data_IF_644082102226
#
_entry.id   IF_644082102226
#
_cell.length_a   1.000
_cell.length_b   1.000
_cell.length_c   1.000
_cell.angle_alpha   90.00
_cell.angle_beta   90.00
_cell.angle_gamma   90.00
#
_symmetry.space_group_name_H-M   'P 1'
#
loop_
_entity.id
_entity.type
_entity.pdbx_description
1 polymer ?
#
# COMPACT_ATOMS: atom_id res chain seq x y z
N UNK A 1 -4.43 15.55 -30.54
CA UNK A 1 -3.86 16.82 -30.02
C UNK A 1 -5.08 17.30 -28.72
N UNK A 2 -6.28 17.42 -28.96
CA UNK A 2 -7.51 17.47 -28.48
C UNK A 2 -7.50 16.68 -26.75
N UNK A 3 -7.42 15.35 -27.23
CA UNK A 3 -7.79 14.79 -26.23
C UNK A 3 -6.75 14.34 -24.99
N UNK A 4 -5.52 14.54 -25.78
CA UNK A 4 -3.98 14.80 -24.80
C UNK A 4 -4.16 15.87 -24.12
N UNK A 5 -4.79 17.12 -24.26
CA UNK A 5 -4.72 18.35 -23.42
C UNK A 5 -5.97 17.89 -22.59
N UNK A 6 -6.96 17.46 -23.18
CA UNK A 6 -7.99 17.32 -22.21
C UNK A 6 -7.65 15.91 -21.21
N UNK A 7 -6.79 15.45 -21.31
CA UNK A 7 -6.15 14.19 -20.38
C UNK A 7 -4.99 14.74 -19.21
N UNK A 8 -4.56 15.87 -20.00
CA UNK A 8 -3.41 16.80 -18.97
C UNK A 8 -4.56 17.66 -18.32
N UNK A 9 -5.15 18.27 -18.91
CA UNK A 9 -5.73 19.09 -17.93
C UNK A 9 -7.04 18.31 -16.93
N UNK A 10 -7.03 17.36 -16.92
CA UNK A 10 -7.87 16.35 -16.13
C UNK A 10 -6.84 15.98 -14.93
N UNK A 11 -5.64 15.36 -15.06
CA UNK A 11 -4.69 15.45 -14.73
C UNK A 11 -3.99 16.77 -13.76
N UNK A 12 -3.82 17.78 -14.25
CA UNK A 12 -3.52 19.28 -13.57
C UNK A 12 -4.98 19.88 -13.37
N UNK A 13 -6.56 19.17 -13.06
CA UNK A 13 -7.28 19.72 -12.44
C UNK A 13 -7.70 21.08 -13.36
N UNK A 14 -7.51 21.48 -14.15
CA UNK A 14 -7.41 22.89 -15.08
C UNK A 14 -8.72 22.88 -15.21
N UNK A 15 -9.59 23.27 -14.72
CA UNK A 15 -11.50 23.64 -14.60
C UNK A 15 -11.55 24.35 -16.03
N UNK A 16 -10.73 25.40 -16.23
CA UNK A 16 -11.16 26.20 -17.61
C UNK A 16 -10.56 25.62 -18.74
N UNK A 17 -9.52 25.19 -18.97
CA UNK A 17 -9.09 24.22 -20.16
C UNK A 17 -10.05 22.99 -19.76
N UNK A 18 -10.48 22.45 -19.39
CA UNK A 18 -11.67 21.34 -19.61
C UNK A 18 -12.71 21.66 -20.25
N UNK A 19 -13.60 23.09 -19.48
CA UNK A 19 -14.91 23.39 -20.17
C UNK A 19 -14.84 24.39 -21.27
N UNK A 20 -13.62 24.92 -21.76
CA UNK A 20 -13.24 25.26 -22.78
C UNK A 20 -12.83 24.09 -24.23
N UNK A 21 -12.42 23.11 -23.85
CA UNK A 21 -12.22 21.72 -24.97
C UNK A 21 -13.47 21.17 -24.95
N UNK A 22 -14.42 21.10 -23.94
CA UNK A 22 -15.69 20.29 -24.02
C UNK A 22 -16.76 21.23 -24.63
N UNK A 23 -16.46 22.41 -24.56
CA UNK A 23 -17.83 23.10 -25.34
C UNK A 23 -17.28 23.62 -26.47
N UNK A 24 -15.83 23.69 -27.08
CA UNK A 24 -15.44 23.91 -28.57
C UNK A 24 -15.27 22.49 -29.59
N UNK A 25 -15.18 21.11 -28.94
CA UNK A 25 -14.57 20.17 -29.21
C UNK A 25 -15.78 19.38 -29.13
N UNK A 26 -17.12 19.34 -29.51
CA UNK A 26 -18.46 18.39 -29.08
C UNK A 26 -18.08 17.02 -29.38
N UNK A 27 -16.87 16.97 -30.89
CA UNK A 27 -16.69 15.75 -31.51
C UNK A 27 -15.90 15.05 -30.63
N UNK A 28 -14.80 15.48 -29.74
CA UNK A 28 -13.73 15.27 -29.12
C UNK A 28 -15.05 14.20 -28.27
N UNK A 29 -15.43 14.21 -27.52
CA UNK A 29 -16.65 13.74 -26.62
C UNK A 29 -16.67 11.90 -27.06
N UNK A 30 -16.49 12.28 -28.23
CA UNK A 30 -17.27 10.96 -29.12
C UNK A 30 -16.44 9.60 -28.93
N UNK A 31 -15.05 9.93 -27.94
CA UNK A 31 -14.14 8.78 -27.56
C UNK A 31 -12.69 9.78 -26.72
N UNK A 32 -13.04 10.60 -25.55
CA UNK A 32 -11.91 10.73 -24.97
C UNK A 32 -11.98 9.87 -23.78
N UNK A 33 -11.48 9.31 -23.65
CA UNK A 33 -11.19 8.14 -23.18
C UNK A 33 -11.83 7.98 -21.21
N UNK A 34 -12.59 7.20 -21.00
CA UNK A 34 -12.75 7.08 -19.29
C UNK A 34 -11.70 7.57 -18.59
N UNK A 35 -10.20 7.09 -19.01
CA UNK A 35 -8.81 7.80 -18.74
C UNK A 35 -9.10 9.30 -18.18
N UNK A 36 -9.43 9.95 -18.78
CA UNK A 36 -9.37 11.44 -18.23
C UNK A 36 -10.12 11.85 -17.27
N UNK A 37 -11.33 11.15 -16.86
CA UNK A 37 -11.93 11.45 -15.45
C UNK A 37 -12.03 10.31 -14.36
N UNK A 38 -11.55 9.04 -14.90
CA UNK A 38 -10.32 8.34 -13.76
C UNK A 38 -9.19 9.33 -13.77
N UNK A 39 -8.16 9.70 -13.95
CA UNK A 39 -7.25 10.30 -14.17
C UNK A 39 -7.59 11.46 -12.99
N UNK A 40 -8.71 12.76 -13.35
CA UNK A 40 -8.82 13.40 -12.65
C UNK A 40 -9.80 12.76 -11.24
N UNK A 41 -10.48 11.86 -11.19
CA UNK A 41 -10.20 11.11 -9.71
C UNK A 41 -9.43 10.83 -8.48
N UNK A 42 -8.05 9.74 -9.82
CA UNK A 42 -6.51 9.85 -9.21
C UNK A 42 -6.10 10.40 -8.54
N UNK A 43 -6.03 11.96 -9.14
CA UNK A 43 -5.09 13.02 -8.53
C UNK A 43 -6.13 14.11 -7.58
N UNK A 44 -7.38 13.99 -7.66
CA UNK A 44 -8.42 14.38 -6.40
C UNK A 44 -8.87 15.91 -6.87
N UNK A 45 -9.03 15.71 -8.44
CA UNK A 45 -9.57 17.05 -8.91
C UNK A 45 -11.09 16.67 -9.09
N UNK A 46 -11.97 16.94 -7.60
CA UNK A 46 -13.06 16.63 -8.14
C UNK A 46 -14.02 17.89 -9.12
N UNK A 47 -13.57 18.84 -9.05
CA UNK A 47 -14.31 20.19 -9.75
C UNK A 47 -14.32 19.76 -11.26
N UNK A 48 -12.88 19.40 -11.69
CA UNK A 48 -12.57 18.65 -12.87
C UNK A 48 -13.40 17.19 -13.18
N UNK A 49 -13.45 16.75 -12.39
CA UNK A 49 -14.35 15.17 -12.41
C UNK A 49 -16.02 15.79 -12.81
N UNK A 50 -16.05 16.82 -11.61
CA UNK A 50 -17.79 16.98 -11.84
C UNK A 50 -17.86 17.56 -13.37
N UNK A 51 -16.91 18.22 -13.84
CA UNK A 51 -17.45 19.34 -15.07
C UNK A 51 -17.14 18.51 -16.30
N UNK A 52 -16.22 17.33 -16.05
CA UNK A 52 -16.10 15.87 -17.39
C UNK A 52 -16.97 15.03 -17.13
N UNK A 53 -17.90 14.63 -15.71
CA UNK A 53 -19.16 13.98 -15.51
C UNK A 53 -20.30 14.91 -16.25
N UNK A 54 -20.53 16.21 -15.92
CA UNK A 54 -21.67 17.00 -16.46
C UNK A 54 -21.48 16.67 -17.98
N UNK A 55 -20.43 17.02 -18.53
CA UNK A 55 -20.16 17.09 -20.03
C UNK A 55 -20.60 15.55 -21.00
N UNK A 56 -21.13 14.42 -20.10
CA UNK A 56 -21.84 12.95 -20.61
C UNK A 56 -20.68 11.94 -20.69
N UNK A 57 -19.16 12.23 -19.50
CA UNK A 57 -18.24 11.46 -19.65
C UNK A 57 -18.64 10.38 -18.90
N UNK A 58 -17.86 9.13 -19.10
CA UNK A 58 -17.99 8.30 -17.66
C UNK A 58 -16.68 7.94 -17.16
N UNK A 59 -17.17 7.44 -15.91
CA UNK A 59 -15.87 6.94 -15.10
C UNK A 59 -15.94 5.31 -15.94
N UNK A 60 -14.56 4.43 -15.58
CA UNK A 60 -14.16 3.44 -15.23
C UNK A 60 -14.99 2.83 -14.05
N UNK A 61 -15.15 1.55 -13.80
CA UNK A 61 -15.13 0.97 -12.17
C UNK A 61 -13.95 0.83 -11.07
N UNK A 62 -12.98 1.51 -12.00
CA UNK A 62 -11.57 1.88 -11.23
C UNK A 62 -11.45 3.03 -10.72
N UNK A 63 -12.32 3.72 -10.78
CA UNK A 63 -12.51 5.46 -10.51
C UNK A 63 -12.38 5.62 -9.02
N UNK A 64 -13.12 4.49 -8.19
CA UNK A 64 -13.09 4.52 -7.14
C UNK A 64 -11.52 3.70 -6.70
N UNK A 65 -11.62 2.69 -7.28
CA UNK A 65 -10.14 2.28 -7.13
C UNK A 65 -8.92 3.23 -6.90
N UNK A 66 -8.59 4.12 -7.74
CA UNK A 66 -7.96 5.16 -7.76
C UNK A 66 -7.74 6.48 -7.03
N UNK A 67 -9.05 6.43 -7.15
CA UNK A 67 -9.44 7.43 -5.46
C UNK A 67 -9.02 6.86 -4.18
N UNK A 68 -9.14 6.21 -4.29
CA UNK A 68 -9.03 5.54 -2.71
C UNK A 68 -7.52 4.87 -2.53
N UNK A 69 -7.01 4.46 -3.74
CA UNK A 69 -5.18 4.56 -3.90
C UNK A 69 -4.41 5.41 -3.32
N UNK A 70 -5.19 6.75 -3.93
CA UNK A 70 -4.57 8.31 -3.43
C UNK A 70 -5.24 9.11 -2.39
N UNK A 71 -5.76 8.24 -1.38
CA UNK A 71 -6.68 8.45 -0.54
C UNK A 71 -7.37 10.25 -0.32
N UNK A 72 -7.97 10.12 -1.66
CA UNK A 72 -9.00 11.49 -2.10
C UNK A 72 -10.36 10.92 -1.32
N UNK A 73 -10.63 10.89 -0.05
CA UNK A 73 -11.69 10.62 0.76
C UNK A 73 -13.43 11.14 0.09
N UNK A 74 -12.98 12.55 -0.59
CA UNK A 74 -13.97 13.82 -0.82
C UNK A 74 -14.16 13.28 -2.35
N UNK A 75 -13.21 12.09 -3.09
CA UNK A 75 -13.88 11.66 -4.38
C UNK A 75 -14.40 10.74 -4.08
N UNK A 76 -13.97 9.49 -3.39
CA UNK A 76 -14.42 8.74 -3.00
C UNK A 76 -16.07 8.49 -3.00
N UNK A 77 -16.23 9.40 -1.82
CA UNK A 77 -17.44 10.14 -1.44
C UNK A 77 -18.31 10.41 -2.33
N UNK A 78 -17.76 11.15 -3.26
CA UNK A 78 -18.79 11.78 -4.61
C UNK A 78 -18.95 10.74 -5.79
N UNK A 79 -18.18 9.96 -5.87
CA UNK A 79 -18.35 8.74 -6.56
C UNK A 79 -19.18 7.75 -6.34
N UNK A 80 -19.07 7.76 -4.72
CA UNK A 80 -19.88 6.77 -4.20
C UNK A 80 -21.53 6.83 -4.51
N UNK A 81 -21.69 8.15 -4.52
CA UNK A 81 -22.83 9.01 -4.10
C UNK A 81 -23.36 8.59 -6.02
N UNK A 82 -22.65 8.55 -6.83
CA UNK A 82 -22.91 8.21 -8.28
C UNK A 82 -23.25 7.25 -8.57
N UNK A 83 -23.56 5.88 -7.51
CA UNK A 83 -23.51 4.39 -7.75
C UNK A 83 -22.21 4.19 -8.65
N UNK A 84 -21.25 4.46 -8.62
CA UNK A 84 -20.09 4.35 -9.12
C UNK A 84 -19.70 2.99 -8.87
N UNK A 85 -18.94 1.31 -9.51
CA UNK A 85 -18.83 0.49 -9.47
C UNK A 85 -17.49 0.49 -8.82
N UNK A 86 -17.07 -0.12 -7.35
CA UNK A 86 -15.20 -0.54 -7.19
C UNK A 86 -15.43 -1.67 -6.73
N UNK A 87 -13.84 -2.12 -6.80
CA UNK A 87 -13.51 -3.50 -5.99
C UNK A 87 -12.53 -3.51 -4.81
N UNK A 88 -11.98 -4.87 -4.48
CA UNK A 88 -11.37 -4.76 -3.16
C UNK A 88 -9.70 -4.34 -3.70
N UNK A 89 -9.40 -3.90 -4.69
CA UNK A 89 -8.55 -3.11 -5.16
C UNK A 89 -8.78 -1.95 -4.21
N UNK A 90 -9.78 -1.25 -4.14
CA UNK A 90 -10.06 -0.40 -3.44
C UNK A 90 -9.60 0.32 -2.35
N UNK A 91 -10.46 -1.17 -1.22
CA UNK A 91 -9.58 -0.97 0.57
C UNK A 91 -8.14 -1.38 0.28
N UNK A 92 -8.35 -2.76 -0.30
CA UNK A 92 -6.70 -2.94 -0.27
C UNK A 92 -5.40 -2.21 -0.58
N UNK A 93 -5.62 -0.99 -1.65
CA UNK A 93 -4.70 -0.09 -1.78
C UNK A 93 -4.40 1.11 -0.88
N UNK A 94 -5.84 1.49 -0.49
CA UNK A 94 -5.89 2.52 0.32
C UNK A 94 -5.57 2.25 1.67
N UNK A 95 -5.45 0.97 1.76
CA UNK A 95 -4.88 0.31 3.49
C UNK A 95 -3.63 0.19 2.98
N UNK A 96 -2.91 -0.35 1.47
CA UNK A 96 -1.60 -0.50 1.62
C UNK A 96 -0.47 1.25 1.73
N UNK A 97 -1.60 1.99 1.01
CA UNK A 97 -1.07 3.77 1.30
C UNK A 97 -1.53 4.43 2.46
N UNK A 98 -2.33 3.72 3.69
CA UNK A 98 -2.28 4.32 4.92
C UNK A 98 -3.34 5.02 5.17
N UNK A 99 -4.40 5.61 4.22
CA UNK A 99 -5.49 6.11 4.06
C UNK A 99 -6.65 5.61 4.88
N UNK A 100 -6.45 5.75 6.16
CA UNK A 100 -7.39 4.53 7.31
C UNK A 100 -8.98 5.24 7.01
N UNK A 101 -9.35 7.01 7.36
CA UNK A 101 -10.62 7.41 6.40
C UNK A 101 -10.70 6.84 5.11
N UNK A 102 -10.14 6.44 4.26
CA UNK A 102 -10.98 6.20 3.15
C UNK A 102 -11.03 4.35 3.50
N UNK A 103 -10.34 3.79 4.24
CA UNK A 103 -10.51 2.41 4.59
C UNK A 103 -12.24 2.49 5.19
N UNK A 104 -11.95 3.11 6.53
CA UNK A 104 -13.34 2.93 7.37
C UNK A 104 -14.61 3.75 6.11
N UNK A 105 -14.37 4.37 5.26
CA UNK A 105 -15.53 4.53 4.62
C UNK A 105 -15.76 4.15 3.31
N UNK A 106 -14.83 3.07 3.29
CA UNK A 106 -15.45 1.49 2.25
C UNK A 106 -15.49 0.39 3.12
N UNK A 107 -15.25 0.53 4.22
CA UNK A 107 -15.81 -0.42 5.46
C UNK A 107 -17.54 -0.45 5.76
N UNK A 108 -17.94 0.88 5.70
CA UNK A 108 -19.16 0.99 6.23
C UNK A 108 -20.18 1.03 5.22
N UNK A 109 -19.15 1.55 3.85
CA UNK A 109 -20.78 1.70 2.50
C UNK A 109 -20.59 0.92 1.69
N UNK A 110 -19.65 0.19 1.61
CA UNK A 110 -19.35 -0.61 0.08
C UNK A 110 -19.15 -2.40 0.91
N UNK A 111 -19.63 -3.03 -0.44
CA UNK A 111 -20.14 -4.15 0.25
C UNK A 111 -18.49 -5.42 -0.32
N UNK A 112 -18.12 -4.92 -1.24
CA UNK A 112 -16.81 -5.31 -2.31
C UNK A 112 -15.54 -6.01 -0.76
N UNK A 113 -15.62 -5.00 -0.08
CA UNK A 113 -14.05 -5.96 0.75
C UNK A 113 -13.04 -5.54 0.62
N UNK A 114 -12.04 -6.26 1.37
CA UNK A 114 -10.77 -6.31 0.96
C UNK A 114 -10.25 -7.58 0.64
N UNK A 115 -9.04 -7.79 0.49
CA UNK A 115 -8.45 -9.27 0.31
C UNK A 115 -7.26 -9.14 1.62
N UNK A 116 -6.57 -10.04 1.76
CA UNK A 116 -5.64 -10.52 2.32
C UNK A 116 -3.96 -9.24 2.14
N UNK A 117 -4.04 -8.63 0.70
CA UNK A 117 -3.47 -7.73 0.78
C UNK A 117 -3.71 -6.55 1.49
N UNK A 118 -4.38 -6.00 1.62
CA UNK A 118 -4.40 -4.60 2.73
C UNK A 118 -3.71 -5.02 4.18
N UNK A 119 -4.10 -5.74 4.51
CA UNK A 119 -3.22 -6.63 5.90
C UNK A 119 -2.00 -6.46 5.64
N UNK A 120 -1.35 -7.21 4.21
CA UNK A 120 -0.09 -7.28 4.71
C UNK A 120 0.46 -6.22 4.03
N UNK A 121 -0.16 -5.38 2.79
CA UNK A 121 0.74 -4.19 2.72
C UNK A 121 0.73 -3.21 3.10
N UNK A 122 -0.57 -2.97 4.24
CA UNK A 122 -0.29 -2.13 5.44
C UNK A 122 0.81 -2.07 6.42
N UNK A 123 0.70 -3.59 6.86
CA UNK A 123 2.11 -4.07 7.55
C UNK A 123 3.58 -3.92 7.31
N UNK A 124 3.80 -4.03 5.44
CA UNK A 124 5.20 -3.94 5.00
C UNK A 124 4.96 -2.55 4.97
N UNK A 125 4.42 -1.18 4.83
CA UNK A 125 4.52 0.00 4.99
C UNK A 125 4.35 0.42 5.89
N UNK A 126 4.21 -0.28 7.13
CA UNK A 126 4.04 0.50 8.21
C UNK A 126 2.88 1.37 9.22
N UNK A 127 1.96 1.04 7.93
CA UNK A 127 0.77 1.78 9.11
C UNK A 127 -0.39 1.18 10.23
N UNK A 128 0.44 1.04 10.95
CA UNK A 128 -0.44 0.58 12.42
C UNK A 128 -1.72 0.77 12.44
N UNK A 129 -2.39 2.14 12.60
CA UNK A 129 -3.59 2.00 12.69
C UNK A 129 -4.60 1.30 11.59
N UNK A 130 -4.32 1.32 10.26
CA UNK A 130 -4.74 0.92 9.43
C UNK A 130 -4.78 -0.88 9.95
N UNK A 131 -3.86 -1.41 10.20
CA UNK A 131 -3.65 -2.89 10.55
C UNK A 131 -4.43 -3.08 11.59
N UNK A 132 -4.24 -2.20 12.91
CA UNK A 132 -5.38 -1.99 13.91
C UNK A 132 -6.91 -2.38 13.39
N UNK A 133 -7.10 -0.93 12.75
CA UNK A 133 -8.82 -1.07 12.26
C UNK A 133 -8.72 -2.74 11.58
N UNK A 134 -8.15 -2.96 10.36
CA UNK A 134 -8.75 -4.09 9.77
C UNK A 134 -8.77 -5.41 10.89
N UNK A 135 -7.54 -5.60 11.57
CA UNK A 135 -7.46 -6.49 12.78
C UNK A 135 -9.18 -6.75 13.40
N UNK A 136 -9.50 -5.41 13.83
CA UNK A 136 -10.90 -5.39 14.63
C UNK A 136 -12.10 -5.65 13.71
N UNK A 137 -12.04 -5.32 12.91
CA UNK A 137 -13.56 -4.73 12.13
C UNK A 137 -13.42 -5.82 10.23
N UNK A 138 -12.58 -6.30 10.29
CA UNK A 138 -12.41 -7.24 8.49
C UNK A 138 -12.09 -8.77 9.26
N UNK A 139 -12.29 -9.88 8.30
CA UNK A 139 -12.37 -10.64 8.64
C UNK A 139 -11.19 -12.00 7.75
N UNK A 140 -10.62 -11.17 6.72
CA UNK A 140 -9.93 -11.56 5.78
C UNK A 140 -8.33 -11.80 6.20
N UNK A 141 -7.98 -11.31 6.92
CA UNK A 141 -6.85 -11.33 8.10
C UNK A 141 -5.53 -11.48 7.20
N UNK A 142 -4.62 -11.49 7.67
CA UNK A 142 -3.42 -11.16 6.65
C UNK A 142 -2.87 -12.79 6.31
N UNK A 143 -1.64 -13.41 5.92
CA UNK A 143 -0.64 -14.05 5.85
C UNK A 143 0.71 -13.98 6.38
N UNK A 144 1.20 -14.95 6.08
CA UNK A 144 3.01 -14.99 6.70
C UNK A 144 3.39 -13.50 6.42
N UNK A 145 3.21 -13.20 5.38
CA UNK A 145 4.07 -12.03 4.39
C UNK A 145 3.38 -10.54 5.45
N UNK A 146 2.65 -10.67 6.33
CA UNK A 146 2.56 -9.11 6.62
C UNK A 146 3.57 -9.12 7.96
N UNK A 147 4.25 -10.53 8.94
CA UNK A 147 5.16 -10.56 9.78
C UNK A 147 6.44 -10.50 8.54
N UNK A 148 6.65 -10.95 7.99
CA UNK A 148 7.66 -11.12 7.02
C UNK A 148 8.25 -9.97 6.63
N UNK A 149 7.61 -9.29 5.76
CA UNK A 149 7.87 -7.93 5.62
C UNK A 149 7.32 -6.97 6.42
N UNK A 150 7.19 -7.00 7.79
CA UNK A 150 7.08 -5.62 8.76
C UNK A 150 8.21 -6.04 9.17
N UNK A 151 8.96 -7.11 9.29
CA UNK A 151 10.34 -7.63 9.77
C UNK A 151 11.01 -6.91 8.62
N UNK A 152 11.16 -7.25 7.52
CA UNK A 152 11.98 -6.74 6.36
C UNK A 152 12.32 -5.27 6.69
N UNK A 153 11.10 -4.13 6.71
CA UNK A 153 11.22 -3.21 6.80
C UNK A 153 11.49 -2.40 7.84
N UNK A 154 11.64 -3.48 9.28
CA UNK A 154 12.12 -2.93 10.70
C UNK A 154 11.05 -2.30 11.55
N UNK A 155 9.73 -2.18 11.12
CA UNK A 155 8.54 -2.13 11.60
C UNK A 155 8.35 -2.79 12.96
N UNK A 156 8.86 -2.70 14.35
CA UNK A 156 9.33 -3.44 15.47
C UNK A 156 7.85 -3.58 16.09
N UNK A 157 7.06 -2.47 16.21
CA UNK A 157 5.95 -2.82 16.77
C UNK A 157 5.28 -3.14 16.10
N UNK A 158 4.73 -3.06 14.52
CA UNK A 158 3.88 -3.92 13.73
C UNK A 158 4.50 -5.45 13.75
N UNK A 159 5.33 -5.91 14.38
CA UNK A 159 5.96 -6.92 14.47
C UNK A 159 5.53 -7.65 15.54
N UNK A 160 5.73 -6.83 16.96
CA UNK A 160 4.90 -7.39 17.99
C UNK A 160 3.70 -7.48 17.84
N UNK A 161 2.86 -6.70 17.78
CA UNK A 161 1.61 -6.27 17.51
C UNK A 161 1.01 -7.97 16.68
N UNK A 162 1.64 -8.50 15.48
CA UNK A 162 1.05 -9.23 14.56
C UNK A 162 1.14 -10.16 15.37
N UNK A 163 2.17 -10.68 15.56
CA UNK A 163 3.03 -11.77 16.78
C UNK A 163 2.01 -11.93 17.93
N UNK A 164 1.62 -10.56 18.60
CA UNK A 164 0.58 -10.59 19.40
C UNK A 164 -0.73 -11.37 19.68
N UNK A 165 -1.14 -10.63 18.59
CA UNK A 165 -2.67 -10.76 18.12
C UNK A 165 -3.17 -11.31 16.63
N UNK A 166 -2.00 -12.01 15.83
CA UNK A 166 -2.55 -12.68 14.78
C UNK A 166 -2.10 -14.35 14.72
N UNK A 167 -2.07 -14.94 14.43
CA UNK A 167 -1.63 -16.52 14.18
C UNK A 167 -1.24 -17.24 12.87
N UNK A 168 -1.20 -16.41 11.93
CA UNK A 168 -0.59 -16.57 10.30
C UNK A 168 1.19 -17.23 10.49
N UNK A 169 1.83 -16.40 11.91
CA UNK A 169 2.99 -16.73 11.39
C UNK A 169 3.70 -15.95 11.05
N UNK A 170 5.06 -16.41 10.37
CA UNK A 170 6.14 -15.57 9.82
C UNK A 170 7.16 -17.10 9.42
N UNK A 171 7.76 -16.54 7.92
CA UNK A 171 8.79 -17.72 7.62
C UNK A 171 10.40 -17.27 8.20
N UNK A 172 10.76 -17.84 7.63
CA UNK A 172 12.34 -17.44 8.04
C UNK A 172 12.81 -16.00 7.29
N UNK A 173 11.59 -15.82 5.81
CA UNK A 173 12.07 -14.00 5.46
C UNK A 173 12.13 -13.21 6.57
N UNK A 174 11.21 -13.00 7.41
CA UNK A 174 11.07 -12.36 8.81
C UNK A 174 12.56 -12.04 9.40
N UNK A 175 13.08 -13.07 9.59
CA UNK A 175 14.96 -12.76 10.32
C UNK A 175 15.66 -12.60 9.13
N UNK A 176 15.64 -13.33 8.28
CA UNK A 176 16.48 -13.41 6.53
C UNK A 176 16.41 -11.61 6.62
N UNK A 177 15.15 -11.11 6.34
CA UNK A 177 15.21 -9.81 5.91
C UNK A 177 15.20 -8.39 7.11
N UNK A 178 15.56 -8.71 8.55
CA UNK A 178 15.70 -7.94 9.12
C UNK A 178 17.15 -8.07 9.38
N UNK A 179 17.72 -9.44 9.61
CA UNK A 179 19.35 -8.94 9.11
C UNK A 179 20.01 -8.28 8.03
N UNK A 180 19.80 -8.45 6.49
CA UNK A 180 20.26 -7.76 5.92
C UNK A 180 20.06 -6.80 5.87
N UNK A 181 18.97 -5.95 6.22
CA UNK A 181 18.78 -4.67 6.48
C UNK A 181 18.98 -4.23 8.08
N UNK A 182 19.78 -4.91 8.85
CA UNK A 182 20.47 -4.53 10.22
C UNK A 182 19.15 -4.00 11.18
N UNK A 183 18.41 -4.72 11.05
CA UNK A 183 16.94 -3.90 12.23
C UNK A 183 17.52 -4.92 13.45
N UNK A 184 18.37 -4.50 14.21
CA UNK A 184 18.86 -5.43 14.98
C UNK A 184 17.32 -5.55 16.52
N UNK A 185 16.58 -4.61 16.45
CA UNK A 185 15.44 -4.75 17.37
C UNK A 185 14.54 -5.62 16.94
N UNK A 186 14.33 -5.87 16.09
CA UNK A 186 13.48 -7.33 15.21
C UNK A 186 14.24 -8.18 14.96
N UNK A 187 15.19 -8.32 14.88
CA UNK A 187 16.22 -9.66 15.35
C UNK A 187 16.27 -10.26 16.71
N UNK A 188 16.45 -9.03 17.23
CA UNK A 188 16.66 -9.55 18.51
C UNK A 188 14.93 -9.97 19.22
N UNK A 189 13.98 -9.40 19.12
CA UNK A 189 12.85 -9.62 19.49
C UNK A 189 11.89 -10.98 18.09
N UNK A 190 12.83 -11.05 17.49
CA UNK A 190 12.35 -12.49 16.64
C UNK A 190 12.99 -13.81 17.01
N UNK A 191 14.09 -13.34 17.49
CA UNK A 191 14.93 -14.67 17.96
C UNK A 191 14.75 -15.05 19.40
N UNK A 192 13.88 -14.18 20.20
CA UNK A 192 13.29 -14.80 21.48
C UNK A 192 12.64 -15.20 21.21
N UNK A 193 11.69 -15.00 20.64
CA UNK A 193 10.23 -15.14 20.40
C UNK A 193 9.59 -15.98 19.36
N UNK A 194 10.46 -16.48 18.32
CA UNK A 194 9.94 -17.13 16.74
C UNK A 194 11.22 -18.46 17.15
N UNK A 195 10.41 -19.29 15.97
CA UNK A 195 11.07 -20.39 16.02
C UNK A 195 12.02 -20.97 14.71
N UNK A 196 11.30 -19.63 13.62
CA UNK A 196 11.50 -20.29 12.15
C UNK A 196 12.66 -20.38 12.35
N UNK A 197 13.74 -19.60 12.65
CA UNK A 197 14.99 -18.96 12.60
C UNK A 197 15.64 -18.13 11.30
N UNK A 198 16.52 -17.95 10.79
CA UNK A 198 17.44 -17.44 9.43
C UNK A 198 18.10 -18.99 8.46
N UNK A 199 18.22 -18.00 7.95
CA UNK A 199 19.13 -18.60 6.50
C UNK A 199 20.18 -18.40 6.66
N UNK A 200 21.75 -19.26 6.48
CA UNK A 200 23.07 -18.89 6.68
C UNK A 200 23.36 -18.26 5.67
N UNK A 201 22.54 -17.99 4.36
CA UNK A 201 22.75 -16.87 3.05
C UNK A 201 22.41 -15.87 3.71
N UNK A 202 21.81 -15.87 4.54
CA UNK A 202 21.26 -14.09 5.01
C UNK A 202 22.26 -13.21 5.66
N UNK A 203 22.74 -14.44 6.94
CA UNK A 203 23.75 -13.64 7.45
C UNK A 203 25.34 -13.81 6.85
N UNK A 204 25.21 -14.52 6.20
CA UNK A 204 26.76 -14.47 5.27
C UNK A 204 26.73 -13.40 4.09
N UNK A 205 25.58 -13.38 3.33
CA UNK A 205 25.28 -12.44 2.17
C UNK A 205 25.50 -10.86 2.60
N UNK A 206 24.68 -10.25 4.01
CA UNK A 206 24.81 -9.50 4.70
C UNK A 206 26.25 -8.80 4.89
N UNK A 207 26.93 -10.00 5.50
CA UNK A 207 28.96 -9.48 5.47
C UNK A 207 29.70 -9.52 4.29
N UNK A 208 28.97 -10.37 3.82
CA UNK A 208 30.15 -9.96 2.57
C UNK A 208 29.68 -8.38 1.52
N UNK A 209 28.75 -7.87 1.85
CA UNK A 209 28.58 -6.69 1.08
C UNK A 209 28.84 -5.72 2.19
N UNK A 210 29.31 -5.86 2.98
CA UNK A 210 29.79 -5.00 4.04
C UNK A 210 31.03 -5.14 4.66
N UNK A 211 32.06 -6.22 4.16
CA UNK A 211 33.10 -6.79 4.85
C UNK A 211 34.10 -5.83 5.25
N UNK A 212 34.33 -4.48 4.64
CA UNK A 212 35.37 -3.60 5.66
C UNK A 212 34.85 -3.61 7.26
N UNK A 213 33.25 -3.30 7.49
CA UNK A 213 32.95 -3.17 8.47
C UNK A 213 31.95 -3.62 9.21
N UNK A 214 31.87 -5.05 9.11
CA UNK A 214 30.64 -5.76 8.95
C UNK A 214 30.88 -6.17 10.89
N UNK A 215 31.99 -5.65 11.44
CA UNK A 215 31.72 -5.67 13.16
C UNK A 215 30.69 -4.89 13.79
N UNK A 216 30.50 -3.47 12.87
CA UNK A 216 29.40 -2.70 13.23
C UNK A 216 28.50 -2.81 13.32
N UNK A 217 28.06 -3.78 12.31
CA UNK A 217 26.51 -4.12 11.90
C UNK A 217 26.14 -5.18 13.46
N UNK A 218 25.07 -4.32 13.84
CA UNK A 218 24.43 -5.08 15.35
C UNK A 218 23.86 -5.77 15.08
N UNK A 219 22.86 -6.15 14.21
CA UNK A 219 22.51 -7.36 13.62
C UNK A 219 23.44 -8.86 14.07
N UNK A 220 24.38 -8.29 12.87
CA UNK A 220 25.44 -9.70 13.13
C UNK A 220 25.87 -10.04 14.68
N UNK A 221 26.58 -8.49 14.94
CA UNK A 221 27.22 -9.02 16.44
C UNK A 221 26.56 -9.65 17.14
N UNK A 222 25.02 -8.87 17.42
CA UNK A 222 24.23 -9.82 18.21
C UNK A 222 24.28 -11.42 18.19
N UNK A 223 23.84 -11.89 16.61
CA UNK A 223 23.68 -13.17 16.40
C UNK A 223 25.65 -14.13 16.80
N UNK A 224 26.30 -13.69 16.31
CA UNK A 224 27.72 -14.08 16.97
C UNK A 224 28.05 -14.76 18.39
N UNK A 225 27.27 -13.35 19.29
CA UNK A 225 27.43 -13.19 20.66
C UNK A 225 26.89 -14.57 21.24
N UNK A 226 25.63 -14.66 20.00
CA UNK A 226 25.16 -16.14 20.57
C UNK A 226 25.57 -17.37 19.97
N UNK A 227 26.77 -17.16 19.14
CA UNK A 227 27.68 -18.49 18.69
C UNK A 227 27.65 -18.75 17.44
N UNK A 228 26.11 -18.18 16.87
CA UNK A 228 26.53 -18.09 15.17
C UNK A 228 27.63 -18.36 14.73
N UNK A 229 28.36 -18.76 13.51
CA UNK A 229 29.50 -18.63 13.43
C UNK A 229 29.39 -18.02 11.72
N UNK A 230 30.42 -17.18 11.16
CA UNK A 230 29.70 -16.56 9.56
C UNK A 230 31.06 -17.45 9.09
N UNK A 231 30.92 -17.85 7.74
CA UNK A 231 32.26 -18.41 6.77
C UNK A 231 32.41 -17.46 5.95
N UNK A 232 33.74 -16.85 5.92
CA UNK A 232 34.06 -16.13 5.06
C UNK A 232 35.13 -16.86 4.09
N UNK A 233 34.24 -16.85 2.51
CA UNK A 233 35.10 -17.63 1.68
C UNK A 233 36.27 -16.61 0.65
#
# INVERSE_FOLDING_TARGET
>A
MVATILVHAAVTGNVPILRLLLATHKDAAGDVPRLASDLAARHGHLDGLRVLLAAGQTCTARAIDLASDAGYLHVVEFLHAADMGASTDAMDRAAANGHLDVVRFLHLHRAEGCTTAAMNLAARHGHMDVVRFLHHHRHEGGTTLALDWAAEQGHLEMVKFLHAHRHEGCTTQAMDGAIVHDHVEVVQFLYDHRKEGFTVSALEGHVQEHMFYYLHLPAVQFLMERGHRIKLG
#
